data_IF_096206649166
#
_entry.id   IF_096206649166
#
_cell.length_a   1.000
_cell.length_b   1.000
_cell.length_c   1.000
_cell.angle_alpha   90.00
_cell.angle_beta   90.00
_cell.angle_gamma   90.00
#
_symmetry.space_group_name_H-M   'P 1'
#
loop_
_entity.id
_entity.type
_entity.pdbx_description
1 polymer ?
#
# COMPACT_ATOMS: atom_id res chain seq x y z
N UNK A 1 4.14 -25.95 14.37
CA UNK A 1 2.02 -25.53 13.93
C UNK A 1 1.81 -24.40 13.67
N UNK A 2 0.63 -24.04 12.69
CA UNK A 2 0.21 -23.04 13.05
C UNK A 2 -0.72 -22.56 13.98
N UNK A 3 -0.32 -20.51 13.72
CA UNK A 3 -1.13 -20.24 14.98
C UNK A 3 -2.87 -20.42 14.91
N UNK A 4 -3.11 -20.71 15.99
CA UNK A 4 -4.92 -20.70 16.19
C UNK A 4 -5.62 -20.02 17.03
N UNK A 5 -4.95 -18.86 16.92
CA UNK A 5 -6.01 -17.41 17.27
C UNK A 5 -4.74 -16.26 17.12
N UNK A 6 -5.55 -15.04 17.38
CA UNK A 6 -5.06 -13.76 16.78
C UNK A 6 -3.57 -14.25 17.84
N UNK A 7 -2.32 -13.61 17.04
CA UNK A 7 -0.88 -13.70 17.88
C UNK A 7 -0.99 -12.23 18.65
N UNK A 8 0.67 -11.73 18.82
CA UNK A 8 0.94 -11.21 19.99
C UNK A 8 0.57 -10.08 19.04
N UNK A 9 0.54 -8.68 19.18
CA UNK A 9 0.58 -7.10 18.52
C UNK A 9 2.40 -7.26 18.05
N UNK A 10 2.91 -6.98 16.75
CA UNK A 10 3.97 -6.84 16.83
C UNK A 10 4.91 -5.38 17.41
N UNK A 11 4.14 -4.90 17.76
CA UNK A 11 4.99 -3.40 18.27
C UNK A 11 4.99 -3.86 19.96
N UNK A 12 4.70 -5.27 20.49
CA UNK A 12 5.10 -5.69 21.81
C UNK A 12 6.49 -6.92 21.47
N UNK A 13 6.61 -6.82 20.44
CA UNK A 13 8.06 -7.64 20.27
C UNK A 13 8.94 -7.14 19.81
N UNK A 14 9.91 -7.93 20.49
CA UNK A 14 11.09 -7.70 20.13
C UNK A 14 11.72 -8.18 18.60
N UNK A 15 12.40 -7.64 17.98
CA UNK A 15 13.41 -8.41 16.33
C UNK A 15 13.57 -9.68 16.81
N UNK A 16 14.31 -10.20 18.13
CA UNK A 16 15.01 -11.59 18.20
C UNK A 16 12.99 -12.44 18.36
N UNK A 17 12.47 -12.03 18.92
CA UNK A 17 10.66 -12.78 18.88
C UNK A 17 10.26 -12.35 18.59
N UNK A 18 10.24 -11.61 17.28
CA UNK A 18 9.21 -11.80 15.84
C UNK A 18 10.14 -12.58 15.10
N UNK A 19 11.45 -13.18 14.97
CA UNK A 19 12.05 -13.92 14.08
C UNK A 19 12.40 -14.85 14.66
N UNK A 20 11.49 -15.43 15.40
CA UNK A 20 11.30 -16.82 15.65
C UNK A 20 9.61 -17.65 15.06
N UNK A 21 8.82 -16.20 14.74
CA UNK A 21 7.89 -17.14 13.89
C UNK A 21 8.42 -17.77 12.46
N UNK A 22 7.55 -18.33 11.86
CA UNK A 22 7.69 -19.37 10.81
C UNK A 22 6.72 -18.37 9.71
N UNK A 23 7.63 -17.23 8.25
CA UNK A 23 6.32 -17.20 7.68
C UNK A 23 6.27 -17.46 6.59
N UNK A 24 7.00 -18.87 6.15
CA UNK A 24 6.90 -19.43 4.78
C UNK A 24 5.86 -19.87 3.97
N UNK A 25 4.90 -20.51 5.56
CA UNK A 25 3.84 -21.12 4.46
C UNK A 25 2.60 -20.74 5.30
N UNK A 26 1.52 -20.40 4.16
CA UNK A 26 -0.31 -20.09 4.63
C UNK A 26 -0.29 -21.48 5.30
N UNK A 27 -1.63 -21.46 6.04
CA UNK A 27 -1.86 -22.87 6.62
C UNK A 27 -2.99 -23.40 5.42
N UNK A 28 -2.33 -24.30 4.95
CA UNK A 28 -3.34 -25.06 4.01
C UNK A 28 -4.77 -25.15 4.01
N UNK A 29 -5.41 -25.06 5.05
CA UNK A 29 -6.66 -25.84 5.75
C UNK A 29 -7.81 -24.27 5.49
N UNK A 30 -6.48 -23.06 5.71
CA UNK A 30 -7.33 -21.92 6.01
C UNK A 30 -8.31 -21.10 4.66
N UNK A 31 -8.75 -20.37 5.27
CA UNK A 31 -9.97 -19.50 3.55
C UNK A 31 -8.66 -18.78 2.92
N UNK A 32 -7.84 -18.60 3.93
CA UNK A 32 -6.66 -17.58 3.12
C UNK A 32 -5.81 -18.30 1.70
N UNK A 33 -5.82 -19.93 2.31
CA UNK A 33 -4.63 -19.93 1.20
C UNK A 33 -5.52 -21.03 0.15
N UNK A 34 -7.10 -20.41 0.26
CA UNK A 34 -7.84 -20.76 -1.34
C UNK A 34 -7.79 -19.16 -2.01
N UNK A 35 -7.41 -18.53 -1.18
CA UNK A 35 -7.23 -16.78 -2.46
C UNK A 35 -5.72 -17.11 -3.22
N UNK A 36 -4.80 -18.20 -2.50
CA UNK A 36 -3.48 -18.04 -3.01
C UNK A 36 -2.91 -19.84 -3.24
N UNK A 37 -3.48 -20.31 -4.06
CA UNK A 37 -3.83 -21.56 -4.90
C UNK A 37 -1.89 -21.98 -5.36
N UNK A 38 -1.26 -21.14 -6.00
CA UNK A 38 -0.40 -21.07 -6.35
C UNK A 38 0.94 -21.10 -5.94
N UNK A 39 0.81 -20.42 -4.70
CA UNK A 39 1.84 -20.33 -3.66
C UNK A 39 3.05 -21.52 -3.35
N UNK A 40 3.89 -21.03 -3.42
CA UNK A 40 4.93 -21.94 -2.59
C UNK A 40 5.67 -21.75 -1.75
N UNK A 41 5.56 -22.79 -0.99
CA UNK A 41 5.53 -22.82 0.62
C UNK A 41 7.49 -22.53 0.76
N UNK A 42 8.20 -21.92 1.74
CA UNK A 42 9.44 -21.67 1.90
C UNK A 42 9.38 -21.44 3.29
N UNK A 43 9.06 -22.70 3.66
CA UNK A 43 9.43 -22.87 5.30
C UNK A 43 10.92 -22.70 5.74
N UNK A 44 11.20 -22.10 7.05
CA UNK A 44 11.85 -21.29 7.90
C UNK A 44 11.95 -19.88 7.42
N UNK A 45 11.47 -19.29 6.24
CA UNK A 45 11.42 -17.91 5.94
C UNK A 45 11.20 -17.07 7.29
N UNK A 46 11.67 -16.08 8.13
CA UNK A 46 11.12 -15.03 8.56
C UNK A 46 11.03 -13.56 8.42
N UNK A 47 9.92 -13.00 9.41
CA UNK A 47 9.82 -11.67 8.84
C UNK A 47 11.01 -10.89 8.62
N UNK A 48 11.42 -10.10 7.21
CA UNK A 48 13.10 -9.39 7.74
C UNK A 48 12.25 -8.32 7.57
N UNK A 49 13.28 -7.40 8.00
CA UNK A 49 13.51 -5.62 8.41
C UNK A 49 13.20 -5.20 7.07
N UNK A 50 13.07 -4.06 7.37
CA UNK A 50 13.12 -3.18 6.04
C UNK A 50 14.32 -2.88 5.17
N UNK A 51 15.75 -2.25 6.66
CA UNK A 51 16.72 -2.72 5.58
C UNK A 51 17.30 -3.57 4.99
N UNK A 52 17.03 -4.81 5.66
CA UNK A 52 17.50 -6.31 5.12
C UNK A 52 16.78 -6.58 3.49
N UNK A 53 15.53 -5.85 2.98
CA UNK A 53 15.04 -5.74 2.21
C UNK A 53 15.61 -5.04 1.39
N UNK A 54 16.68 -3.51 1.70
CA UNK A 54 17.46 -2.70 1.09
C UNK A 54 18.81 -3.37 0.36
N UNK A 55 19.07 -4.11 1.49
CA UNK A 55 20.33 -5.00 1.14
C UNK A 55 20.34 -5.52 0.31
N UNK A 56 18.90 -6.42 0.36
CA UNK A 56 18.97 -7.69 -1.12
C UNK A 56 18.80 -7.45 -2.02
N UNK A 57 18.17 -5.91 -2.54
CA UNK A 57 17.89 -5.37 -3.70
C UNK A 57 19.79 -4.79 -3.67
N UNK A 58 20.27 -4.09 -3.18
CA UNK A 58 21.67 -3.81 -3.55
C UNK A 58 22.55 -4.74 -3.72
N UNK A 59 22.78 -6.02 -2.96
CA UNK A 59 23.19 -6.98 -3.25
C UNK A 59 22.82 -7.93 -4.70
N UNK A 60 21.54 -8.26 -5.31
CA UNK A 60 21.09 -8.45 -6.28
C UNK A 60 21.63 -7.44 -7.42
N UNK A 61 22.57 -6.64 -7.03
CA UNK A 61 22.91 -5.33 -8.14
C UNK A 61 21.66 -4.44 -9.25
N UNK A 62 20.59 -4.53 -8.00
CA UNK A 62 19.37 -4.32 -8.88
C UNK A 62 19.21 -2.66 -8.76
N UNK A 63 19.47 -1.59 -9.97
CA UNK A 63 19.68 -0.17 -9.60
C UNK A 63 18.27 0.46 -9.81
N UNK A 64 17.39 -0.28 -10.28
CA UNK A 64 16.11 0.08 -11.36
C UNK A 64 15.14 -0.22 -10.11
N UNK A 65 14.86 -0.74 -9.27
CA UNK A 65 13.55 -1.12 -8.49
C UNK A 65 13.04 -0.45 -7.93
N UNK A 66 12.05 0.39 -7.91
CA UNK A 66 11.10 1.06 -7.11
C UNK A 66 10.81 0.54 -5.77
N UNK A 67 10.33 1.47 -4.63
CA UNK A 67 9.80 0.66 -3.67
C UNK A 67 8.44 1.62 -3.59
N UNK A 68 7.57 0.60 -3.04
CA UNK A 68 6.27 1.26 -3.05
C UNK A 68 5.69 0.41 -1.22
N UNK A 69 6.13 1.28 -0.28
CA UNK A 69 5.89 0.98 1.06
C UNK A 69 4.98 1.65 1.82
N UNK A 70 4.19 0.83 2.15
CA UNK A 70 2.64 1.28 2.78
C UNK A 70 2.95 1.30 4.32
N UNK A 71 2.84 2.64 5.24
CA UNK A 71 2.72 2.54 6.56
C UNK A 71 1.26 2.38 7.00
N UNK A 72 1.21 0.84 7.66
CA UNK A 72 0.34 0.25 8.74
C UNK A 72 -0.11 0.60 9.99
N UNK A 73 -1.09 1.42 10.28
CA UNK A 73 -1.14 1.96 11.44
C UNK A 73 -2.85 2.55 11.05
N UNK A 74 -3.56 2.64 12.41
CA UNK A 74 -4.92 2.36 12.34
C UNK A 74 -5.24 3.68 13.70
N UNK A 75 -6.16 4.03 13.46
CA UNK A 75 -6.48 5.68 14.44
C UNK A 75 -7.69 4.48 15.65
N UNK A 76 -7.94 3.46 15.00
CA UNK A 76 -8.82 2.82 15.68
C UNK A 76 -8.16 1.73 16.96
N UNK A 77 -6.83 1.61 16.75
CA UNK A 77 -6.05 0.71 17.62
C UNK A 77 -4.84 1.40 18.00
N UNK A 78 -4.98 2.91 18.12
CA UNK A 78 -3.04 3.27 18.64
C UNK A 78 -2.25 2.91 19.57
N UNK A 79 -3.09 1.59 20.80
CA UNK A 79 -2.17 0.91 21.37
C UNK A 79 -1.04 -0.27 20.73
N UNK A 80 -1.36 -0.69 19.34
CA UNK A 80 -0.62 -1.32 18.69
C UNK A 80 0.05 -1.07 17.52
N UNK A 81 0.58 0.20 17.28
CA UNK A 81 1.35 0.58 16.35
C UNK A 81 1.39 2.14 16.99
N UNK A 82 3.14 2.29 16.83
CA UNK A 82 3.67 3.58 16.85
C UNK A 82 2.90 4.61 16.87
N UNK A 83 3.14 5.94 17.48
CA UNK A 83 2.09 6.92 16.41
C UNK A 83 2.71 7.40 15.00
N UNK A 84 1.44 8.50 14.38
CA UNK A 84 2.25 8.66 13.14
C UNK A 84 3.56 9.06 12.99
N UNK A 85 3.80 10.11 13.58
CA UNK A 85 5.01 11.13 13.79
C UNK A 85 6.30 9.98 14.43
N UNK A 86 6.10 9.01 15.27
CA UNK A 86 7.15 8.33 15.23
C UNK A 86 6.84 7.12 14.38
N UNK A 87 6.00 6.74 13.52
CA UNK A 87 6.24 5.93 12.78
C UNK A 87 7.05 6.26 11.35
N UNK A 88 6.75 7.81 10.80
CA UNK A 88 7.24 8.29 9.94
C UNK A 88 9.24 8.58 10.46
N UNK A 89 8.86 8.61 10.89
CA UNK A 89 10.60 9.42 11.50
C UNK A 89 11.19 8.01 11.64
N UNK A 90 11.05 6.99 11.66
CA UNK A 90 11.82 4.89 11.72
C UNK A 90 11.57 5.27 10.25
N UNK A 91 10.66 4.71 9.81
CA UNK A 91 10.15 4.54 8.07
C UNK A 91 11.24 5.76 7.48
N UNK A 92 11.57 6.96 8.03
CA UNK A 92 12.72 7.13 6.72
C UNK A 92 13.96 7.78 7.41
N UNK A 93 13.90 7.20 8.98
CA UNK A 93 15.72 6.60 9.11
C UNK A 93 15.99 5.60 8.54
N UNK A 94 15.41 4.51 8.07
CA UNK A 94 16.10 2.91 7.28
C UNK A 94 15.77 3.97 5.84
N UNK A 95 14.75 4.45 4.82
CA UNK A 95 14.84 4.99 3.94
C UNK A 95 16.68 6.01 3.59
N UNK A 96 16.60 6.97 4.45
CA UNK A 96 17.64 7.83 4.33
C UNK A 96 19.15 6.81 4.62
N UNK A 97 19.45 6.44 5.51
CA UNK A 97 20.76 5.52 5.25
C UNK A 97 20.91 4.23 4.56
N UNK A 98 20.10 3.75 4.11
CA UNK A 98 20.01 3.24 3.01
C UNK A 98 20.81 4.22 1.61
N UNK A 99 20.38 5.45 1.74
CA UNK A 99 20.36 6.07 0.44
C UNK A 99 19.09 6.24 -0.87
N UNK A 100 18.01 5.40 -0.10
CA UNK A 100 16.87 5.34 -1.27
C UNK A 100 15.86 6.12 -1.46
N UNK A 101 15.97 7.32 -1.04
CA UNK A 101 14.31 8.18 -0.96
C UNK A 101 14.49 8.32 -2.22
N UNK A 102 15.04 8.40 -3.31
CA UNK A 102 14.72 8.91 -4.96
C UNK A 102 13.95 7.76 -5.63
N UNK A 103 14.05 6.71 -4.87
CA UNK A 103 13.44 5.33 -5.29
C UNK A 103 12.30 4.58 -4.45
N UNK A 104 12.04 5.46 -3.54
CA UNK A 104 10.97 5.25 -2.65
C UNK A 104 9.41 6.08 -3.13
N UNK A 105 8.41 5.67 -2.66
CA UNK A 105 7.26 6.23 -2.50
C UNK A 105 6.59 5.65 -1.42
N UNK A 106 5.43 6.71 -0.81
CA UNK A 106 4.90 5.84 0.88
C UNK A 106 3.70 5.95 0.50
N UNK A 107 3.18 4.74 0.72
CA UNK A 107 1.50 4.77 0.94
C UNK A 107 0.86 4.43 2.09
N UNK A 108 -0.47 5.31 2.51
CA UNK A 108 -1.37 4.35 3.71
C UNK A 108 -2.66 5.08 3.44
N UNK A 109 -3.30 4.17 4.33
CA UNK A 109 -4.86 4.66 4.36
C UNK A 109 -4.86 5.26 5.79
N UNK A 110 -3.84 5.34 6.16
CA UNK A 110 -3.69 6.80 7.47
C UNK A 110 -3.39 7.83 7.05
N UNK A 111 -3.98 8.90 6.25
CA UNK A 111 -3.43 10.18 5.81
C UNK A 111 -2.89 11.00 6.45
N UNK A 112 -2.63 11.06 8.11
CA UNK A 112 -2.03 11.62 8.75
C UNK A 112 -0.66 11.68 8.63
N UNK A 113 0.04 9.88 8.37
CA UNK A 113 1.55 9.67 8.16
C UNK A 113 2.04 10.27 6.87
N UNK A 114 0.98 10.47 5.78
CA UNK A 114 1.22 11.13 4.01
C UNK A 114 1.42 12.60 4.46
N UNK A 115 0.69 13.62 5.44
CA UNK A 115 0.98 14.72 5.95
C UNK A 115 1.94 15.27 6.22
N UNK A 116 2.52 14.22 7.27
CA UNK A 116 3.76 14.24 8.15
C UNK A 116 5.13 14.01 6.91
N UNK A 117 4.35 12.90 6.23
CA UNK A 117 5.65 13.16 4.53
C UNK A 117 5.82 14.53 4.15
N UNK A 118 4.74 14.99 3.86
CA UNK A 118 4.25 16.10 2.99
C UNK A 118 5.63 17.16 3.95
N UNK A 119 5.27 17.63 5.03
CA UNK A 119 5.80 18.46 5.43
C UNK A 119 7.34 18.40 5.97
N UNK A 120 7.96 17.40 5.97
CA UNK A 120 9.38 16.55 6.54
C UNK A 120 10.26 16.27 5.54
N UNK A 121 9.49 15.57 4.69
CA UNK A 121 10.23 14.75 3.13
C UNK A 121 9.54 15.23 2.17
N UNK A 122 9.33 16.37 1.66
CA UNK A 122 8.39 16.58 -0.13
C UNK A 122 8.87 16.18 -1.48
N UNK A 123 9.96 15.44 -1.00
CA UNK A 123 10.33 15.14 -1.98
C UNK A 123 9.82 13.32 -2.23
N UNK A 124 9.45 12.92 -1.05
CA UNK A 124 9.15 11.37 -1.19
C UNK A 124 7.46 11.55 -1.56
N UNK A 125 7.27 11.20 -2.75
CA UNK A 125 5.57 11.26 -3.32
C UNK A 125 5.12 10.13 -2.34
N UNK A 126 3.98 10.72 -2.41
CA UNK A 126 2.74 10.50 -0.93
C UNK A 126 2.01 9.29 -1.93
N UNK A 127 1.07 8.46 -2.04
CA UNK A 127 0.26 7.31 -2.27
C UNK A 127 -0.88 7.18 -1.58
N UNK A 128 -2.34 7.77 -1.78
CA UNK A 128 -3.24 8.27 -1.43
C UNK A 128 -4.35 6.71 -0.99
N UNK A 129 -4.00 6.15 -0.24
CA UNK A 129 -4.66 4.44 -0.73
C UNK A 129 -6.79 4.84 -0.15
N UNK A 130 -7.71 4.49 -0.43
CA UNK A 130 -9.04 4.90 0.01
C UNK A 130 -9.51 3.00 -0.79
N UNK A 131 -10.24 3.07 0.32
CA UNK A 131 -11.25 1.86 0.30
C UNK A 131 -12.31 2.07 1.56
N UNK A 132 -14.01 1.63 0.68
CA UNK A 132 -14.88 1.75 1.36
C UNK A 132 -16.19 0.78 1.68
N UNK A 133 -14.82 -0.58 1.76
CA UNK A 133 -15.26 -1.54 1.92
C UNK A 133 -16.14 -2.22 3.48
N UNK A 134 -17.00 -3.47 3.78
CA UNK A 134 -17.51 -3.22 4.82
C UNK A 134 -16.03 -3.79 5.96
N UNK A 135 -15.24 -4.00 5.84
CA UNK A 135 -14.54 -4.71 7.04
C UNK A 135 -13.50 -3.04 7.37
N UNK A 136 -13.16 -2.10 6.18
CA UNK A 136 -12.83 -1.07 6.18
C UNK A 136 -13.15 -0.14 5.43
N UNK A 137 -13.82 1.06 5.75
CA UNK A 137 -14.18 2.01 5.32
C UNK A 137 -13.09 3.05 5.34
N UNK A 138 -12.12 3.53 4.87
CA UNK A 138 -11.28 4.82 5.63
C UNK A 138 -11.93 6.10 4.81
N UNK A 139 -12.82 5.80 3.77
CA UNK A 139 -13.48 7.89 3.14
C UNK A 139 -14.37 7.86 4.02
N UNK A 140 -15.08 7.11 4.47
CA UNK A 140 -16.20 7.45 5.29
C UNK A 140 -17.45 8.18 4.58
N UNK A 141 -17.48 8.20 3.64
CA UNK A 141 -18.20 9.32 2.20
C UNK A 141 -19.47 9.38 2.58
N UNK A 142 -20.21 8.16 3.13
CA UNK A 142 -21.59 8.20 3.33
C UNK A 142 -21.59 8.67 4.95
N UNK A 143 -21.03 8.82 5.71
CA UNK A 143 -20.94 9.07 7.20
C UNK A 143 -20.98 10.46 7.40
N UNK A 144 -21.77 10.76 8.51
CA UNK A 144 -22.20 12.41 9.09
C UNK A 144 -20.95 12.40 10.16
N UNK A 145 -20.29 11.18 10.29
CA UNK A 145 -18.82 12.02 11.41
C UNK A 145 -17.89 11.95 10.53
N UNK A 146 -16.68 12.58 10.51
CA UNK A 146 -15.11 12.37 9.82
C UNK A 146 -14.26 11.72 9.84
N UNK A 147 -13.84 11.27 9.01
CA UNK A 147 -13.32 10.06 9.06
C UNK A 147 -11.47 10.41 9.36
N UNK A 148 -11.45 9.37 10.78
CA UNK A 148 -9.94 9.52 11.68
C UNK A 148 -8.60 9.60 10.77
N UNK A 149 -9.15 8.93 9.57
CA UNK A 149 -8.27 8.39 8.88
C UNK A 149 -7.70 9.67 8.03
N UNK A 150 -8.24 10.24 7.61
CA UNK A 150 -8.19 11.42 6.16
C UNK A 150 -7.03 12.44 7.07
N UNK A 151 -7.03 12.65 7.75
CA UNK A 151 -6.20 14.05 8.73
C UNK A 151 -6.81 15.37 8.39
N UNK A 152 -8.89 15.07 8.72
CA UNK A 152 -8.84 15.92 8.21
C UNK A 152 -9.72 16.85 6.85
N UNK A 153 -9.45 15.79 6.13
CA UNK A 153 -9.96 16.00 4.26
C UNK A 153 -11.15 14.89 4.39
N UNK A 154 -12.75 15.56 4.26
CA UNK A 154 -13.46 14.80 4.34
C UNK A 154 -14.27 15.02 3.49
N UNK A 155 -15.02 13.51 2.67
CA UNK A 155 -15.54 13.65 1.26
C UNK A 155 -16.76 14.74 1.17
N UNK A 156 -17.61 14.88 2.28
CA UNK A 156 -18.64 15.84 2.44
C UNK A 156 -17.90 17.91 1.63
N UNK A 157 -17.21 17.43 2.10
CA UNK A 157 -16.13 18.84 2.05
C UNK A 157 -15.75 19.14 0.71
N UNK A 158 -15.07 17.78 0.05
CA UNK A 158 -14.43 18.22 -1.44
C UNK A 158 -15.28 17.35 -2.77
N UNK A 159 -16.96 16.49 -1.89
CA UNK A 159 -17.70 16.14 -3.33
C UNK A 159 -17.01 14.86 -3.88
N UNK A 160 -15.39 14.48 -4.06
CA UNK A 160 -15.18 13.49 -4.68
C UNK A 160 -13.38 13.03 -4.10
N UNK A 161 -13.33 11.69 -4.03
CA UNK A 161 -12.21 11.13 -3.32
C UNK A 161 -10.94 11.53 -4.36
N UNK A 162 -10.89 12.00 -5.77
CA UNK A 162 -9.67 12.95 -6.41
C UNK A 162 -9.66 13.97 -5.71
N UNK A 163 -10.85 14.89 -5.39
CA UNK A 163 -10.56 16.36 -5.08
C UNK A 163 -10.21 16.14 -3.43
N UNK A 164 -10.86 15.08 -3.06
CA UNK A 164 -10.31 14.98 -1.60
C UNK A 164 -8.74 14.87 -1.47
N UNK A 165 -8.25 13.95 -2.43
CA UNK A 165 -6.76 14.17 -2.32
C UNK A 165 -5.82 15.15 -3.09
N UNK A 166 -6.18 15.85 -4.19
CA UNK A 166 -5.56 16.82 -4.51
C UNK A 166 -5.36 17.76 -3.50
N UNK A 167 -6.84 18.36 -2.58
CA UNK A 167 -6.76 19.09 -1.40
C UNK A 167 -5.50 18.93 -0.23
N UNK A 168 -5.34 17.06 -0.02
CA UNK A 168 -4.77 16.87 0.83
C UNK A 168 -3.14 17.26 0.26
N UNK A 169 -2.96 17.72 -1.09
CA UNK A 169 -1.81 17.65 -1.80
C UNK A 169 -1.30 16.35 -2.55
N UNK A 170 -1.96 15.44 -2.52
CA UNK A 170 -1.56 14.00 -3.35
C UNK A 170 -1.11 14.07 -4.87
N UNK A 171 -0.06 13.63 -4.86
CA UNK A 171 -0.47 12.97 -6.57
C UNK A 171 -0.57 11.99 -7.18
N UNK A 172 -0.57 11.17 -6.39
CA UNK A 172 -1.30 9.36 -6.37
C UNK A 172 -2.37 9.10 -5.49
N UNK A 173 -3.64 8.52 -5.91
CA UNK A 173 -4.40 7.57 -5.94
C UNK A 173 -4.78 6.58 -6.31
N UNK A 174 -4.44 5.44 -4.81
CA UNK A 174 -4.05 4.06 -5.20
C UNK A 174 -5.63 3.44 -4.47
N UNK A 175 -6.77 2.80 -5.53
CA UNK A 175 -7.65 2.35 -4.42
C UNK A 175 -8.16 1.02 -5.19
N UNK A 176 -8.91 0.58 -4.07
CA UNK A 176 -9.29 -1.07 -4.73
C UNK A 176 -10.63 -0.82 -6.16
N UNK A 177 -9.79 -1.67 -7.07
CA UNK A 177 -10.03 -1.85 -8.54
C UNK A 177 -12.00 -1.85 -8.56
N UNK A 178 -12.68 -2.21 -7.73
CA UNK A 178 -14.20 -2.40 -7.73
C UNK A 178 -14.67 -1.24 -7.43
N UNK A 179 -14.05 -0.06 -7.10
CA UNK A 179 -14.83 1.20 -6.46
C UNK A 179 -14.02 2.49 -7.57
N UNK A 180 -13.37 1.70 -8.94
CA UNK A 180 -12.80 2.45 -9.83
C UNK A 180 -13.87 2.62 -11.21
N UNK A 181 -13.78 3.63 -11.93
CA UNK A 181 -14.90 3.48 -12.90
C UNK A 181 -14.20 4.44 -13.95
N UNK A 182 -14.50 4.64 -15.34
CA UNK A 182 -14.07 5.83 -15.94
C UNK A 182 -14.27 7.30 -15.94
N UNK A 183 -15.22 7.69 -14.95
CA UNK A 183 -15.79 9.12 -14.58
C UNK A 183 -15.19 9.39 -13.42
N UNK A 184 -14.30 8.49 -12.50
CA UNK A 184 -13.64 8.82 -11.65
C UNK A 184 -12.21 8.93 -11.65
N UNK A 185 -12.14 7.77 -12.47
CA UNK A 185 -10.51 7.95 -13.35
C UNK A 185 -10.02 9.30 -13.82
N UNK A 186 -10.89 10.26 -15.07
CA UNK A 186 -10.79 10.86 -15.64
C UNK A 186 -10.99 12.12 -14.66
N UNK A 187 -11.85 12.22 -13.96
CA UNK A 187 -11.52 13.01 -12.50
C UNK A 187 -10.27 13.42 -12.31
N UNK A 188 -9.47 12.49 -11.83
CA UNK A 188 -8.46 12.17 -11.15
C UNK A 188 -7.23 13.04 -12.22
N UNK A 189 -6.97 12.26 -12.99
CA UNK A 189 -6.39 12.48 -14.11
C UNK A 189 -6.46 13.98 -14.31
N UNK A 190 -8.07 14.79 -14.55
CA UNK A 190 -8.03 16.49 -14.68
C UNK A 190 -7.72 17.07 -13.84
N UNK A 191 -6.87 16.40 -12.58
CA UNK A 191 -6.39 17.10 -11.24
C UNK A 191 -4.96 16.92 -11.28
N UNK A 192 -4.46 16.21 -11.86
CA UNK A 192 -3.10 15.55 -12.62
C UNK A 192 -2.81 14.60 -11.08
N UNK A 193 -3.75 13.78 -10.98
CA UNK A 193 -3.31 12.34 -9.92
C UNK A 193 -2.88 11.35 -11.05
N UNK A 194 -2.23 10.45 -10.76
CA UNK A 194 -1.88 9.45 -11.00
C UNK A 194 -2.60 7.86 -10.01
N UNK A 195 -3.12 7.44 -11.23
CA UNK A 195 -4.47 6.63 -10.75
C UNK A 195 -3.93 5.01 -10.48
N UNK A 196 -3.94 4.26 -9.48
CA UNK A 196 -2.82 2.69 -9.17
C UNK A 196 -4.31 2.13 -8.92
N UNK A 197 -4.24 1.18 -9.27
CA UNK A 197 -5.46 0.07 -9.11
C UNK A 197 -4.93 -1.53 -8.34
N UNK A 198 -5.65 -1.56 -6.78
CA UNK A 198 -5.13 -3.06 -6.41
C UNK A 198 -6.43 -3.71 -6.14
N UNK A 199 -6.65 -5.06 -5.24
CA UNK A 199 -5.11 -5.83 -6.01
C UNK A 199 -5.47 -6.82 -7.18
N UNK A 200 -5.19 -6.70 -8.30
CA UNK A 200 -5.65 -7.16 -9.70
C UNK A 200 -4.77 -8.46 -9.73
N UNK A 201 -5.76 -9.97 -9.89
CA UNK A 201 -5.18 -11.20 -10.22
C UNK A 201 -4.98 -11.88 -11.41
N UNK A 202 -6.11 -11.15 -11.71
CA UNK A 202 -6.71 -11.88 -13.03
C UNK A 202 -6.31 -11.07 -14.39
N UNK A 203 -5.90 -11.30 -15.78
CA UNK A 203 -5.63 -10.68 -16.53
C UNK A 203 -6.81 -9.79 -17.41
N UNK A 204 -8.28 -10.61 -17.51
CA UNK A 204 -9.40 -9.37 -17.94
C UNK A 204 -10.02 -7.91 -17.15
N UNK A 205 -9.48 -8.42 -15.61
CA UNK A 205 -9.84 -7.37 -14.65
C UNK A 205 -8.72 -6.05 -15.33
N UNK A 206 -6.91 -6.48 -15.42
CA UNK A 206 -6.28 -5.79 -15.82
C UNK A 206 -6.08 -5.19 -16.95
N UNK A 207 -6.67 -5.41 -17.97
CA UNK A 207 -6.70 -5.24 -18.97
C UNK A 207 -7.99 -3.80 -19.02
N UNK A 208 -9.11 -4.32 -18.47
CA UNK A 208 -10.13 -3.26 -17.96
C UNK A 208 -9.44 -2.24 -17.65
N UNK A 209 -8.62 -2.32 -16.61
CA UNK A 209 -8.45 -1.19 -15.96
C UNK A 209 -7.28 -0.22 -16.48
N UNK A 210 -6.73 -0.72 -17.48
CA UNK A 210 -5.69 -0.33 -17.99
C UNK A 210 -6.66 0.60 -19.43
N UNK A 211 -7.49 -0.03 -19.83
CA UNK A 211 -8.27 0.71 -21.32
C UNK A 211 -8.89 2.00 -20.62
N UNK A 212 -9.40 1.57 -18.59
CA UNK A 212 -9.84 2.88 -18.32
C UNK A 212 -8.80 3.73 -18.12
N UNK A 213 -7.20 3.56 -18.13
CA UNK A 213 -5.94 4.64 -18.22
C UNK A 213 -5.32 4.27 -17.24
N UNK A 214 -5.72 3.33 -16.02
CA UNK A 214 -5.00 3.22 -14.53
C UNK A 214 -3.64 3.72 -15.12
N UNK A 215 -2.62 4.62 -14.39
CA UNK A 215 -1.08 4.65 -14.14
C UNK A 215 -0.20 3.45 -13.83
N UNK A 216 -0.93 2.80 -12.49
CA UNK A 216 -0.29 1.80 -12.42
C UNK A 216 -1.57 -0.04 -11.80
N UNK A 217 -0.61 -1.05 -11.85
CA UNK A 217 -1.48 -1.70 -11.53
C UNK A 217 -0.64 -2.49 -9.89
N UNK A 218 -1.64 -2.79 -8.64
CA UNK A 218 -1.21 -3.83 -7.96
C UNK A 218 -1.35 -5.29 -8.03
N UNK A 219 -0.59 -6.07 -8.18
CA UNK A 219 -1.03 -7.68 -7.98
C UNK A 219 0.09 -8.44 -7.81
N UNK A 220 -0.25 -9.53 -7.27
CA UNK A 220 0.04 -11.39 -6.43
C UNK A 220 0.54 -11.97 -7.88
N UNK A 221 0.07 -11.43 -8.78
CA UNK A 221 0.15 -12.15 -10.13
C UNK A 221 1.11 -11.17 -11.29
N UNK A 222 2.01 -10.83 -11.17
CA UNK A 222 3.50 -9.74 -11.90
C UNK A 222 3.62 -10.74 -13.09
N UNK A 223 3.37 -12.24 -12.94
CA UNK A 223 3.58 -12.65 -14.07
C UNK A 223 2.95 -12.13 -15.16
N UNK A 224 1.62 -12.08 -15.03
CA UNK A 224 0.38 -12.09 -15.67
C UNK A 224 0.52 -10.35 -16.49
N UNK A 225 0.71 -9.62 -15.41
CA UNK A 225 0.77 -8.35 -15.58
C UNK A 225 2.28 -7.70 -16.53
N UNK A 226 3.18 -8.23 -16.55
CA UNK A 226 4.48 -8.24 -17.21
C UNK A 226 4.39 -8.84 -18.88
N UNK A 227 3.83 -9.95 -18.99
CA UNK A 227 3.18 -10.67 -20.17
C UNK A 227 2.35 -9.54 -20.91
N UNK A 228 1.29 -9.11 -19.97
CA UNK A 228 0.18 -7.68 -20.77
C UNK A 228 0.60 -6.76 -21.45
N UNK A 229 1.66 -6.19 -20.35
CA UNK A 229 2.47 -4.94 -20.75
C UNK A 229 2.93 -4.91 -21.87
N UNK A 230 3.53 -5.99 -21.95
CA UNK A 230 4.51 -6.11 -23.04
C UNK A 230 3.73 -5.88 -24.34
N UNK A 231 2.66 -7.09 -24.57
CA UNK A 231 1.74 -7.04 -25.51
C UNK A 231 1.40 -5.76 -26.00
N UNK A 232 0.94 -4.81 -24.64
CA UNK A 232 0.45 -3.57 -25.21
C UNK A 232 1.70 -2.50 -25.02
N UNK A 233 3.08 -2.54 -25.54
CA UNK A 233 3.88 -1.76 -25.53
C UNK A 233 3.91 -0.99 -24.67
N UNK A 234 3.40 -1.14 -22.90
CA UNK A 234 3.32 -0.30 -21.56
C UNK A 234 4.80 -0.59 -21.55
N UNK A 235 5.87 0.70 -21.18
CA UNK A 235 7.06 1.01 -20.60
C UNK A 235 6.89 1.36 -19.10
N UNK A 236 5.97 0.34 -18.18
CA UNK A 236 6.45 0.99 -16.81
C UNK A 236 7.45 0.24 -16.70
#
# INVERSE_FOLDING_TARGET
SFLRSTGPNIIDLTVDELSQFDVGRIDPWSQYARTFPSQRAVDGARIPRLAELFALVREAGNEKVRFAIETKLTPQRPDQTPDPETFVRLLMKDVNDAGLAGRVQVLSFDWRTLQILRRDYPDVPTVYLTLQGKSLDNVMASSEAESPWNAGFTYRKHGSIPRMIKAAGGTHWSSNWRELNAGNIAEAKSLGLKVLAWTINDRQTMQAMLDMGVDGLVTDRPDIAIELLRERKIGW
#
